data_IF_064045440432
#
_entry.id   IF_064045440432
#
_cell.length_a   1.000
_cell.length_b   1.000
_cell.length_c   1.000
_cell.angle_alpha   90.00
_cell.angle_beta   90.00
_cell.angle_gamma   90.00
#
_symmetry.space_group_name_H-M   'P 1'
#
loop_
_entity.id
_entity.type
_entity.pdbx_description
1 polymer ?
#
# COMPACT_ATOMS: atom_id res chain seq x y z
N UNK A 1 -31.83 70.35 23.47
CA UNK A 1 -31.54 70.85 24.58
C UNK A 1 -29.91 69.55 24.72
N UNK A 2 -28.92 69.99 24.60
CA UNK A 2 -27.49 69.99 24.02
C UNK A 2 -26.84 69.21 25.47
N UNK A 3 -25.69 68.45 25.18
CA UNK A 3 -24.40 68.34 25.82
C UNK A 3 -23.59 67.35 25.27
N UNK A 4 -22.59 67.67 24.59
CA UNK A 4 -21.43 67.92 24.52
C UNK A 4 -20.21 66.59 25.00
N UNK A 5 -20.00 66.23 24.60
CA UNK A 5 -18.23 66.68 23.91
C UNK A 5 -16.96 65.88 25.09
N UNK A 6 -15.58 65.69 24.97
CA UNK A 6 -14.92 65.01 23.73
C UNK A 6 -13.67 64.65 24.08
N UNK A 7 -13.55 63.69 23.39
CA UNK A 7 -11.55 63.04 22.73
C UNK A 7 -10.87 62.74 24.11
N UNK A 8 -10.24 61.52 24.19
CA UNK A 8 -8.67 61.49 23.88
C UNK A 8 -8.98 60.35 22.90
N UNK A 9 -7.69 60.78 21.57
CA UNK A 9 -6.63 59.72 20.71
C UNK A 9 -7.20 58.27 20.23
N UNK A 10 -6.95 58.90 18.83
CA UNK A 10 -7.04 57.51 18.00
C UNK A 10 -5.06 57.21 18.52
N UNK A 11 -4.61 56.19 18.52
CA UNK A 11 -3.91 55.77 17.42
C UNK A 11 -3.84 53.89 17.26
N UNK A 12 -4.11 54.41 15.60
CA UNK A 12 -4.01 53.57 14.59
C UNK A 12 -2.71 51.96 14.63
N UNK A 13 -3.69 50.74 14.45
CA UNK A 13 -2.98 49.98 13.66
C UNK A 13 -3.79 48.68 12.83
N UNK A 14 -3.75 49.43 11.56
CA UNK A 14 -4.39 47.97 10.78
C UNK A 14 -3.61 46.86 10.61
N UNK A 15 -3.89 45.80 10.78
CA UNK A 15 -3.87 44.65 10.29
C UNK A 15 -4.27 44.01 9.38
N UNK A 16 -4.12 44.03 8.41
CA UNK A 16 -4.62 43.35 7.12
C UNK A 16 -5.77 41.63 7.17
N UNK A 17 -6.20 41.73 6.67
CA UNK A 17 -6.87 40.28 6.92
C UNK A 17 -6.20 38.65 6.79
N UNK A 18 -6.30 38.23 8.06
CA UNK A 18 -5.91 36.96 7.85
C UNK A 18 -7.61 35.85 7.70
N UNK A 19 -7.53 35.78 6.54
CA UNK A 19 -8.54 35.34 5.90
C UNK A 19 -7.88 33.77 6.53
N UNK A 20 -8.57 32.82 7.31
CA UNK A 20 -8.06 31.25 7.48
C UNK A 20 -8.91 30.91 6.50
N UNK A 21 -7.56 30.42 5.53
CA UNK A 21 -7.99 29.46 4.13
C UNK A 21 -7.35 28.03 5.12
N UNK A 22 -8.54 28.19 6.03
CA UNK A 22 -8.13 26.09 6.34
C UNK A 22 -8.19 25.39 4.60
N UNK A 23 -7.20 25.48 4.23
CA UNK A 23 -6.81 24.25 2.93
C UNK A 23 -6.63 22.98 4.08
N UNK A 24 -7.96 22.42 4.06
CA UNK A 24 -8.24 21.08 4.16
C UNK A 24 -7.43 20.28 3.47
N UNK A 25 -6.20 19.75 3.81
CA UNK A 25 -5.47 19.01 3.29
C UNK A 25 -6.67 17.55 3.27
N UNK A 26 -6.74 17.11 2.41
CA UNK A 26 -7.54 15.98 1.86
C UNK A 26 -6.80 14.34 2.42
N UNK A 27 -6.47 14.29 3.93
CA UNK A 27 -6.00 12.81 3.93
C UNK A 27 -6.93 11.85 3.81
N UNK A 28 -6.72 11.39 2.39
CA UNK A 28 -6.75 10.34 1.69
C UNK A 28 -6.07 9.59 2.69
N UNK A 29 -6.70 8.83 3.31
CA UNK A 29 -6.56 7.14 3.98
C UNK A 29 -6.52 6.55 3.39
N UNK A 30 -5.76 6.18 2.16
CA UNK A 30 -5.41 4.58 1.70
C UNK A 30 -5.61 3.84 3.04
N UNK A 31 -7.44 2.73 2.61
CA UNK A 31 -7.50 1.93 3.35
C UNK A 31 -6.01 0.82 3.47
N UNK A 32 -6.06 1.05 4.63
CA UNK A 32 -5.13 -0.35 5.11
C UNK A 32 -4.89 -1.46 4.38
N UNK A 33 -3.69 -1.94 3.70
CA UNK A 33 -4.22 -2.61 3.06
C UNK A 33 -3.50 -4.31 3.46
N UNK A 34 -4.43 -4.83 3.71
CA UNK A 34 -4.32 -6.49 4.43
C UNK A 34 -3.70 -7.51 3.27
N UNK A 35 -2.23 -7.16 3.42
CA UNK A 35 -1.38 -7.89 2.32
C UNK A 35 -1.77 -9.47 2.75
N UNK A 36 -1.69 -9.73 4.35
CA UNK A 36 -2.25 -11.13 4.70
C UNK A 36 -3.32 -11.93 4.17
N UNK A 37 -4.34 -11.27 4.16
CA UNK A 37 -5.66 -11.28 3.34
C UNK A 37 -5.94 -11.55 2.54
N UNK A 38 -4.96 -10.71 0.74
CA UNK A 38 -4.88 -10.74 -0.04
C UNK A 38 -4.19 -11.94 -0.23
N UNK A 39 -3.13 -12.50 0.49
CA UNK A 39 -2.41 -13.50 0.02
C UNK A 39 -3.33 -14.65 0.03
N UNK A 40 -3.70 -15.21 1.28
CA UNK A 40 -4.88 -16.00 1.79
C UNK A 40 -5.66 -16.16 0.85
N UNK A 41 -6.62 -15.16 0.39
CA UNK A 41 -7.70 -14.94 -0.53
C UNK A 41 -6.94 -15.35 -2.17
N UNK A 42 -6.01 -15.12 -2.50
CA UNK A 42 -5.61 -15.14 -4.15
C UNK A 42 -4.22 -16.23 -4.50
N UNK A 43 -3.52 -16.50 -3.36
CA UNK A 43 -2.51 -17.17 -3.27
C UNK A 43 -2.07 -18.24 -3.25
N UNK A 44 -2.65 -18.39 -1.44
CA UNK A 44 -2.16 -19.63 -0.68
C UNK A 44 -2.74 -21.08 -1.63
N UNK A 45 -3.85 -21.04 -2.24
CA UNK A 45 -4.22 -22.42 -3.18
C UNK A 45 -3.46 -23.16 -3.71
N UNK A 46 -2.21 -22.14 -4.42
CA UNK A 46 -1.14 -22.75 -5.33
C UNK A 46 0.27 -22.82 -4.34
N UNK A 47 0.35 -21.51 -3.40
CA UNK A 47 1.76 -21.32 -2.90
C UNK A 47 1.56 -21.45 -1.74
N UNK A 48 0.48 -22.01 -0.78
CA UNK A 48 0.59 -22.63 0.65
C UNK A 48 0.67 -21.71 1.70
N UNK A 49 -0.38 -21.59 2.94
CA UNK A 49 -0.72 -20.75 3.82
C UNK A 49 1.58 -20.48 4.84
N UNK A 50 2.22 -21.49 4.09
CA UNK A 50 3.20 -21.76 4.93
C UNK A 50 3.73 -21.11 4.08
N UNK A 51 3.91 -20.80 3.04
CA UNK A 51 4.89 -20.28 1.58
C UNK A 51 5.38 -21.44 0.73
N UNK A 52 4.90 -22.92 1.11
CA UNK A 52 5.32 -24.29 0.56
C UNK A 52 4.26 -24.49 -0.25
N UNK A 53 4.71 -24.62 -1.94
CA UNK A 53 3.59 -24.71 -2.56
C UNK A 53 3.00 -26.76 -2.27
N UNK A 54 1.66 -25.89 -2.71
CA UNK A 54 0.56 -26.89 -2.56
C UNK A 54 0.95 -27.94 -4.17
N UNK A 55 0.53 -29.14 -3.73
CA UNK A 55 0.46 -30.40 -4.82
C UNK A 55 0.16 -29.51 -5.91
N UNK A 56 -0.90 -28.82 -6.22
CA UNK A 56 -1.60 -28.04 -6.90
C UNK A 56 -0.35 -27.23 -7.91
N UNK A 57 0.30 -26.13 -6.30
CA UNK A 57 0.91 -25.60 -6.95
C UNK A 57 2.47 -26.03 -7.41
N UNK A 58 2.95 -27.51 -6.76
CA UNK A 58 4.31 -28.41 -7.69
C UNK A 58 4.17 -28.46 -8.64
N UNK A 59 2.75 -28.78 -9.34
CA UNK A 59 2.22 -29.40 -10.76
C UNK A 59 2.25 -28.17 -11.73
N UNK A 60 2.17 -26.88 -11.03
CA UNK A 60 2.79 -25.78 -12.02
C UNK A 60 4.08 -25.43 -11.92
N UNK A 61 4.63 -25.72 -11.34
CA UNK A 61 6.37 -25.75 -11.02
C UNK A 61 6.53 -24.10 -9.91
N UNK A 62 5.54 -23.68 -9.14
CA UNK A 62 5.38 -23.05 -8.06
C UNK A 62 6.68 -23.50 -7.54
N UNK A 63 7.73 -21.75 -6.74
CA UNK A 63 8.69 -21.90 -5.97
C UNK A 63 8.11 -22.32 -4.43
N UNK A 64 9.27 -22.53 -3.92
CA UNK A 64 9.05 -22.61 -2.85
C UNK A 64 9.58 -21.53 -1.76
N UNK A 65 8.97 -20.79 -1.15
CA UNK A 65 9.10 -19.45 -0.92
C UNK A 65 10.14 -19.67 0.55
N UNK A 66 10.05 -20.55 1.27
CA UNK A 66 10.70 -20.87 2.35
C UNK A 66 12.49 -21.25 2.03
N UNK A 67 12.53 -21.50 0.75
CA UNK A 67 13.86 -21.63 0.26
C UNK A 67 14.99 -20.15 0.12
N UNK A 68 16.04 -20.20 1.17
CA UNK A 68 17.03 -18.99 1.12
C UNK A 68 17.76 -18.97 0.31
N UNK A 69 17.74 -20.06 -0.66
CA UNK A 69 18.67 -19.80 -2.06
C UNK A 69 18.08 -19.07 -3.29
N UNK A 70 16.40 -19.51 -3.15
CA UNK A 70 15.10 -18.76 -3.59
C UNK A 70 15.32 -17.60 -3.39
N UNK A 71 14.72 -16.95 -2.30
CA UNK A 71 14.63 -15.58 -1.81
C UNK A 71 16.29 -15.11 -1.88
N UNK A 72 16.89 -15.48 -2.11
CA UNK A 72 18.32 -14.69 -2.44
C UNK A 72 18.93 -14.29 -3.83
N UNK A 73 18.24 -15.11 -4.45
CA UNK A 73 18.14 -14.90 -6.50
C UNK A 73 17.48 -13.87 -6.73
N UNK A 74 16.08 -13.77 -6.38
CA UNK A 74 15.06 -13.10 -6.68
C UNK A 74 14.79 -11.95 -6.18
N UNK A 75 14.46 -10.44 -6.88
CA UNK A 75 14.56 -9.23 -6.71
C UNK A 75 13.25 -9.00 -6.78
N UNK A 76 13.12 -8.14 -5.43
CA UNK A 76 11.16 -7.66 -5.07
C UNK A 76 11.03 -7.20 -6.75
N UNK A 77 11.33 -6.37 -7.71
CA UNK A 77 10.64 -6.13 -9.00
C UNK A 77 10.05 -7.78 -9.63
N UNK A 78 10.52 -8.43 -9.62
CA UNK A 78 10.86 -10.10 -10.09
C UNK A 78 9.35 -10.38 -9.49
N UNK A 79 9.31 -10.03 -7.76
CA UNK A 79 8.06 -10.60 -7.74
C UNK A 79 6.77 -9.80 -8.10
N UNK A 80 7.27 -8.19 -7.99
CA UNK A 80 6.07 -7.52 -8.29
C UNK A 80 5.67 -8.17 -10.11
N UNK A 81 6.91 -7.96 -10.59
CA UNK A 81 6.08 -8.40 -12.31
C UNK A 81 5.61 -9.68 -12.19
N UNK A 82 6.10 -11.17 -11.81
CA UNK A 82 5.33 -12.31 -11.94
C UNK A 82 3.58 -12.07 -11.13
N UNK A 83 3.41 -11.31 -10.12
CA UNK A 83 2.49 -11.38 -9.87
C UNK A 83 1.35 -10.61 -11.10
N UNK A 84 2.28 -9.10 -11.66
CA UNK A 84 1.49 -8.74 -12.21
C UNK A 84 1.13 -9.60 -13.61
N UNK A 85 1.83 -9.99 -14.41
CA UNK A 85 1.84 -10.50 -15.41
C UNK A 85 1.60 -12.59 -15.79
N UNK A 86 1.91 -12.91 -14.08
CA UNK A 86 1.78 -14.36 -13.95
C UNK A 86 3.08 -15.38 -15.28
N UNK A 87 2.21 -16.77 -15.27
CA UNK A 87 3.28 -17.45 -16.82
C UNK A 87 1.79 -17.96 -17.21
N UNK A 88 2.18 -18.06 -18.76
CA UNK A 88 1.04 -18.67 -18.96
C UNK A 88 0.81 -20.00 -18.37
N UNK A 89 -0.11 -20.70 -18.60
CA UNK A 89 -0.89 -22.00 -18.16
C UNK A 89 -0.03 -22.01 -16.83
N UNK A 90 0.38 -21.52 -16.10
CA UNK A 90 0.90 -21.78 -14.79
C UNK A 90 0.74 -20.65 -13.41
N UNK A 91 0.86 -19.30 -13.75
CA UNK A 91 -0.06 -18.55 -12.64
C UNK A 91 -0.30 -17.24 -13.70
N UNK A 92 -2.21 -17.28 -13.58
CA UNK A 92 -2.70 -16.04 -13.73
C UNK A 92 -2.12 -14.40 -13.36
N UNK A 93 -2.46 -13.63 -14.61
CA UNK A 93 -1.84 -12.11 -14.69
C UNK A 93 -2.86 -11.59 -13.30
N UNK A 94 -2.57 -10.72 -12.40
CA UNK A 94 -2.86 -10.19 -11.12
C UNK A 94 -3.26 -8.72 -11.45
N UNK A 95 -2.54 -8.21 -12.44
CA UNK A 95 -2.46 -6.74 -13.03
C UNK A 95 -3.97 -5.88 -13.10
N UNK A 96 -5.31 -7.05 -13.15
CA UNK A 96 -6.56 -6.60 -13.61
C UNK A 96 -7.30 -6.54 -12.52
N UNK A 97 -6.83 -7.25 -11.15
CA UNK A 97 -7.49 -7.46 -10.70
C UNK A 97 -6.97 -6.93 -9.14
N UNK A 98 -5.85 -6.88 -8.59
CA UNK A 98 -5.13 -6.01 -8.20
C UNK A 98 -4.43 -4.79 -8.16
N UNK A 99 -4.35 -3.29 -7.64
CA UNK A 99 -3.68 -2.61 -7.34
C UNK A 99 -2.46 -2.89 -7.51
N UNK A 100 -1.86 -1.66 -8.15
CA UNK A 100 -0.38 -1.39 -7.95
C UNK A 100 0.07 -1.93 -6.17
N UNK A 101 -0.55 -0.77 -5.87
CA UNK A 101 -0.38 -1.03 -4.19
C UNK A 101 -0.43 -2.24 -3.58
N UNK A 102 -1.88 -2.88 -3.64
CA UNK A 102 -2.28 -3.89 -3.18
C UNK A 102 -0.83 -5.11 -3.88
N UNK A 103 -0.39 -5.09 -5.15
CA UNK A 103 0.80 -6.06 -5.44
C UNK A 103 1.89 -5.52 -4.82
N UNK A 104 2.49 -4.82 -4.64
CA UNK A 104 3.46 -4.17 -4.01
C UNK A 104 3.40 -5.05 -2.27
N UNK A 105 2.08 -4.95 -1.67
CA UNK A 105 2.23 -5.06 -0.71
C UNK A 105 2.16 -6.72 0.03
N UNK A 106 1.68 -7.46 -1.50
CA UNK A 106 2.42 -8.76 -1.09
C UNK A 106 3.63 -9.47 -1.45
N UNK A 107 4.69 -8.52 -1.55
CA UNK A 107 6.19 -8.41 -1.78
C UNK A 107 6.71 -9.21 -0.03
N UNK A 108 6.28 -8.05 1.10
CA UNK A 108 7.18 -8.24 2.34
C UNK A 108 6.06 -9.93 3.24
N UNK A 109 4.78 -10.28 2.49
CA UNK A 109 4.40 -11.76 2.40
C UNK A 109 5.40 -12.25 1.99
N UNK A 110 5.51 -12.78 0.90
CA UNK A 110 6.25 -13.50 -0.07
C UNK A 110 7.78 -13.67 0.39
N UNK A 111 8.60 -12.33 0.77
CA UNK A 111 10.09 -12.15 1.81
C UNK A 111 9.55 -12.79 3.15
N UNK A 112 8.46 -13.08 3.74
CA UNK A 112 8.59 -13.13 5.61
C UNK A 112 8.46 -14.94 5.70
N UNK A 113 8.18 -15.57 4.29
CA UNK A 113 8.40 -17.04 4.32
C UNK A 113 10.11 -17.21 4.48
N UNK A 114 11.01 -16.37 3.96
CA UNK A 114 12.33 -17.13 4.27
C UNK A 114 13.57 -16.37 4.89
N UNK A 115 12.75 -15.72 5.98
CA UNK A 115 13.02 -15.44 7.38
C UNK A 115 12.83 -16.51 8.25
N UNK A 116 14.14 -16.82 8.95
CA UNK A 116 13.72 -17.73 10.03
C UNK A 116 14.76 -16.83 11.11
#
# INVERSE_FOLDING_TARGET
MDKKGAFVAVSYAIILGSVVYFSGNSISTAADINAKELYMTHCKTCHGEDGKPTDLGLGLEARDFTSPEWQAQISDEKIIKQINDGTPEKMFPFKEKLSQEEIKALVPIVRGFGKK
#
